data_IF_966114976763
#
_entry.id   IF_966114976763
#
_cell.length_a   1.000
_cell.length_b   1.000
_cell.length_c   1.000
_cell.angle_alpha   90.00
_cell.angle_beta   90.00
_cell.angle_gamma   90.00
#
_symmetry.space_group_name_H-M   'P 1'
#
loop_
_entity.id
_entity.type
_entity.pdbx_description
1 polymer ?
#
# COMPACT_ATOMS: atom_id res chain seq x y z
N UNK A 1 -6.05 10.73 -10.79
CA UNK A 1 -5.87 9.37 -10.27
C UNK A 1 -6.22 8.47 -11.03
N UNK A 2 -5.76 7.29 -10.72
CA UNK A 2 -6.18 5.54 -11.95
C UNK A 2 -6.07 4.62 -10.83
N UNK A 3 -6.91 3.94 -10.78
CA UNK A 3 -6.77 2.48 -10.56
C UNK A 3 -5.97 2.05 -10.71
N UNK A 4 -5.56 2.35 -11.98
CA UNK A 4 -4.30 1.29 -12.18
C UNK A 4 -2.74 1.72 -11.84
N UNK A 5 -2.59 2.75 -11.25
CA UNK A 5 -1.62 3.54 -10.05
C UNK A 5 -1.47 2.45 -8.71
N UNK A 6 -2.69 2.00 -8.31
CA UNK A 6 -3.15 1.34 -7.19
C UNK A 6 -2.37 0.18 -7.45
N UNK A 7 -3.17 -0.43 -8.90
CA UNK A 7 -3.10 -1.79 -9.22
C UNK A 7 -1.18 -2.07 -8.99
N UNK A 8 -0.72 -1.14 -10.10
CA UNK A 8 0.94 -1.12 -9.84
C UNK A 8 1.55 -1.49 -8.73
N UNK A 9 1.01 -0.47 -7.33
CA UNK A 9 1.74 -0.44 -5.83
C UNK A 9 1.63 -1.80 -5.82
N UNK A 10 0.63 -2.25 -5.81
CA UNK A 10 0.12 -3.65 -4.98
C UNK A 10 0.93 -4.40 -5.72
N UNK A 11 0.96 -4.37 -6.98
CA UNK A 11 2.21 -5.77 -7.61
C UNK A 11 3.66 -5.60 -7.48
N UNK A 12 3.80 -4.10 -7.41
CA UNK A 12 5.22 -3.65 -7.06
C UNK A 12 5.83 -3.44 -5.49
N UNK A 13 4.76 -3.77 -4.85
CA UNK A 13 4.92 -3.57 -3.19
C UNK A 13 5.15 -5.06 -2.67
N UNK A 14 4.66 -6.16 -3.81
CA UNK A 14 4.68 -7.57 -3.09
C UNK A 14 5.97 -7.59 -3.76
N UNK A 15 6.84 -7.32 -4.72
CA UNK A 15 8.01 -8.11 -5.38
C UNK A 15 9.03 -6.84 -4.55
N UNK A 16 9.02 -5.58 -4.35
CA UNK A 16 9.72 -4.48 -4.19
C UNK A 16 10.08 -4.26 -2.41
N UNK A 17 11.02 -4.96 -2.23
CA UNK A 17 11.12 -5.14 -0.56
C UNK A 17 11.82 -3.73 -0.05
N UNK A 18 12.86 -2.74 -0.81
CA UNK A 18 13.34 -1.31 -1.10
C UNK A 18 11.96 -0.51 -0.96
N UNK A 19 10.84 -0.77 -1.80
CA UNK A 19 9.53 0.44 -1.63
C UNK A 19 9.38 -0.18 -0.04
N UNK A 20 8.42 -1.13 0.75
CA UNK A 20 8.32 -1.50 1.53
C UNK A 20 8.97 -1.35 2.60
N UNK A 21 10.98 -1.14 2.76
CA UNK A 21 11.27 -0.98 3.38
C UNK A 21 11.40 0.73 3.62
N UNK A 22 11.63 1.47 2.44
CA UNK A 22 11.03 2.78 2.74
C UNK A 22 10.04 2.94 3.27
N UNK A 23 8.66 2.43 2.71
CA UNK A 23 6.90 2.90 3.87
C UNK A 23 7.79 2.20 5.27
N UNK A 24 7.81 1.39 5.59
CA UNK A 24 8.39 1.02 7.00
C UNK A 24 9.18 2.26 7.67
N UNK A 25 9.91 2.56 7.00
CA UNK A 25 11.02 3.58 7.43
C UNK A 25 10.67 4.80 7.46
N UNK A 26 9.02 5.45 6.54
CA UNK A 26 8.61 6.38 7.07
C UNK A 26 7.44 6.61 8.17
N UNK A 27 8.30 7.21 8.97
CA UNK A 27 7.18 7.16 10.77
C UNK A 27 5.91 8.34 10.36
N UNK A 28 6.27 9.16 9.47
CA UNK A 28 5.07 10.20 9.17
C UNK A 28 4.37 9.50 7.81
N UNK A 29 3.17 10.10 7.87
CA UNK A 29 1.79 9.50 6.98
C UNK A 29 2.60 10.46 5.66
N UNK A 30 2.94 12.00 5.85
CA UNK A 30 3.63 12.51 4.56
C UNK A 30 4.76 12.05 4.47
N UNK A 31 5.58 11.39 4.92
CA UNK A 31 6.84 10.88 4.25
C UNK A 31 6.52 9.72 3.32
N UNK A 32 5.47 9.15 3.81
CA UNK A 32 4.86 7.78 3.52
C UNK A 32 3.92 8.37 1.77
N UNK A 33 3.65 9.50 1.72
CA UNK A 33 2.67 10.02 0.90
C UNK A 33 4.04 10.96 -0.06
N UNK A 34 5.20 11.29 0.47
CA UNK A 34 6.29 11.65 -0.50
C UNK A 34 7.14 10.76 -1.41
N UNK A 35 6.93 9.22 -0.32
CA UNK A 35 7.39 7.95 -1.50
C UNK A 35 6.33 7.74 -2.41
N UNK A 36 4.94 7.58 -1.88
CA UNK A 36 4.21 7.06 -2.93
C UNK A 36 4.49 8.10 -4.28
N UNK A 37 4.02 9.58 -4.02
CA UNK A 37 4.11 10.35 -5.12
C UNK A 37 5.84 10.44 -5.93
N UNK A 38 6.95 10.17 -5.57
CA UNK A 38 7.74 9.76 -5.94
C UNK A 38 8.29 8.71 -7.12
N UNK A 39 7.33 7.49 -6.67
CA UNK A 39 7.24 6.16 -6.86
C UNK A 39 5.54 6.85 -8.34
N UNK A 40 5.31 7.72 -8.36
CA UNK A 40 4.05 7.98 -9.01
C UNK A 40 2.73 7.28 -8.70
N UNK A 41 2.45 6.61 -7.66
CA UNK A 41 1.45 5.80 -6.84
C UNK A 41 0.93 6.55 -6.25
N UNK A 42 -0.07 7.79 -6.60
CA UNK A 42 -1.17 8.54 -6.00
C UNK A 42 -2.16 7.85 -6.47
N UNK A 43 -2.81 7.72 -5.42
CA UNK A 43 -4.20 6.70 -5.72
C UNK A 43 -5.05 7.32 -4.14
N UNK A 44 -6.35 6.87 -4.12
CA UNK A 44 -7.26 7.19 -3.21
C UNK A 44 -7.08 5.73 -2.46
N UNK A 45 -7.33 5.74 -1.23
CA UNK A 45 -8.48 4.36 -0.55
C UNK A 45 -9.15 3.45 -0.96
N UNK A 46 -9.79 4.40 -2.00
CA UNK A 46 -10.84 3.57 -2.65
C UNK A 46 -10.83 2.77 -3.99
N UNK A 47 -9.60 3.83 -4.73
CA UNK A 47 -8.75 2.80 -5.56
C UNK A 47 -8.12 2.09 -5.45
N UNK A 48 -7.58 1.66 -4.03
CA UNK A 48 -6.38 1.07 -3.58
C UNK A 48 -7.43 -0.33 -2.84
N UNK A 49 -8.90 -0.39 -2.76
CA UNK A 49 -9.87 -1.38 -2.39
C UNK A 49 -10.30 -1.44 -3.49
N UNK A 50 -10.41 -1.14 -4.49
CA UNK A 50 -10.65 -1.41 -5.63
C UNK A 50 -10.01 -2.38 -6.57
N UNK A 51 -8.73 -1.81 -6.63
CA UNK A 51 -7.55 -2.28 -7.10
C UNK A 51 -7.12 -3.97 -6.55
N UNK A 52 -7.44 -3.98 -5.22
CA UNK A 52 -7.36 -5.22 -4.65
C UNK A 52 -8.03 -6.16 -4.71
N UNK A 53 -9.47 -5.75 -4.37
CA UNK A 53 -10.99 -6.39 -5.21
C UNK A 53 -10.44 -6.95 -6.40
N UNK A 54 -10.20 -6.10 -7.47
CA UNK A 54 -9.59 -6.74 -8.84
C UNK A 54 -8.72 -7.94 -9.12
N UNK A 55 -7.75 -7.21 -7.97
CA UNK A 55 -6.48 -8.41 -8.13
C UNK A 55 -6.80 -9.92 -7.30
N UNK A 56 -7.46 -9.76 -6.20
CA UNK A 56 -8.10 -10.81 -5.72
C UNK A 56 -9.15 -11.48 -6.90
N UNK A 57 -9.68 -10.96 -7.05
CA UNK A 57 -10.78 -11.72 -8.44
C UNK A 57 -10.00 -12.34 -9.62
N UNK A 58 -8.63 -11.50 -10.04
CA UNK A 58 -7.74 -12.39 -10.62
C UNK A 58 -7.37 -13.43 -10.24
N UNK A 59 -6.79 -13.49 -8.98
CA UNK A 59 -6.23 -14.48 -8.44
C UNK A 59 -6.30 -15.83 -8.37
N UNK A 60 -6.29 -16.35 -9.32
CA UNK A 60 -6.58 -17.93 -9.56
C UNK A 60 -5.85 -19.20 -8.51
N UNK A 61 -4.55 -18.43 -8.48
CA UNK A 61 -3.72 -18.90 -7.29
C UNK A 61 -3.93 -18.49 -5.80
N UNK A 62 -4.41 -19.77 -4.91
CA UNK A 62 -4.67 -19.40 -3.70
C UNK A 62 -3.00 -19.02 -2.80
N UNK A 63 -1.61 -18.79 -3.24
CA UNK A 63 -0.45 -18.48 -2.63
C UNK A 63 -0.60 -17.04 -3.32
N UNK A 64 -1.31 -16.70 -4.68
CA UNK A 64 -0.90 -14.93 -4.75
C UNK A 64 -2.26 -14.54 -3.85
N UNK A 65 -3.47 -14.98 -3.58
CA UNK A 65 -4.39 -14.32 -2.62
C UNK A 65 -3.76 -14.33 -1.13
N UNK A 66 -2.94 -15.08 -0.63
CA UNK A 66 -2.49 -14.63 0.47
C UNK A 66 -1.32 -13.99 0.48
N UNK A 67 -0.75 -13.88 -0.30
CA UNK A 67 0.65 -12.43 -0.72
C UNK A 67 -0.32 -11.33 -1.14
N UNK A 68 -1.64 -11.22 -1.66
CA UNK A 68 -1.66 -9.97 -1.63
C UNK A 68 -2.81 -9.65 -0.03
N UNK A 69 -3.71 -10.69 0.79
CA UNK A 69 -3.58 -10.44 1.90
C UNK A 69 -3.20 -9.82 2.73
N UNK A 70 -1.88 -10.27 2.85
CA UNK A 70 -0.57 -10.03 3.82
C UNK A 70 0.31 -9.00 3.59
N UNK A 71 0.17 -8.47 2.42
CA UNK A 71 0.13 -7.22 1.67
C UNK A 71 -0.54 -6.07 2.19
N UNK A 72 -2.10 -6.23 2.08
CA UNK A 72 -3.12 -5.42 2.82
C UNK A 72 -3.10 -5.09 4.06
N UNK A 73 -2.77 -6.62 4.62
CA UNK A 73 -2.63 -6.59 6.02
C UNK A 73 -1.91 -5.03 6.67
N UNK A 74 -0.22 -5.63 6.30
CA UNK A 74 0.51 -4.77 6.30
C UNK A 74 0.68 -3.24 5.97
N UNK A 75 -0.33 -3.03 4.78
CA UNK A 75 -0.58 -1.69 4.58
C UNK A 75 -1.11 -1.00 5.12
N UNK A 76 -1.98 -1.50 6.03
CA UNK A 76 -3.22 -1.09 6.64
C UNK A 76 -2.86 -0.72 8.33
N UNK A 77 -1.84 -1.51 8.47
CA UNK A 77 -0.72 -1.42 9.54
C UNK A 77 -0.21 0.01 9.91
N UNK A 78 0.41 0.31 8.71
CA UNK A 78 1.28 1.15 8.50
C UNK A 78 0.39 2.48 8.35
N UNK A 79 -0.72 2.23 7.67
CA UNK A 79 -1.44 3.67 7.34
C UNK A 79 -2.22 3.87 8.51
N UNK A 80 -2.63 2.81 9.65
CA UNK A 80 -3.37 3.51 10.69
C UNK A 80 -2.01 3.06 12.34
N UNK A 81 -0.73 3.02 11.66
CA UNK A 81 0.11 3.45 12.92
C UNK A 81 0.22 4.82 13.12
N UNK A 82 -0.70 5.46 14.02
CA UNK A 82 -0.24 6.89 14.13
C UNK A 82 1.03 7.26 14.34
N UNK A 83 1.42 8.46 13.98
CA UNK A 83 2.17 8.90 13.71
C UNK A 83 2.73 9.62 15.14
N UNK A 84 3.92 9.39 15.74
CA UNK A 84 4.40 9.25 16.73
C UNK A 84 4.70 10.75 17.68
N UNK A 85 4.46 11.90 16.91
CA UNK A 85 4.15 13.14 17.09
C UNK A 85 2.66 13.58 17.18
N UNK A 86 1.42 12.89 17.00
CA UNK A 86 0.95 13.81 17.42
C UNK A 86 0.25 13.55 18.70
N UNK A 87 0.79 14.80 19.25
CA UNK A 87 -0.05 15.04 20.99
C UNK A 87 -1.43 15.06 21.18
N UNK A 88 -1.90 13.47 21.33
CA UNK A 88 -3.02 14.02 22.26
C UNK A 88 -3.97 15.12 22.53
N UNK A 89 -4.88 16.06 22.35
CA UNK A 89 -5.21 16.45 22.96
C UNK A 89 -6.32 16.90 24.44
#
# INVERSE_FOLDING_TARGET
>A
MTIQNALNFIRQGQHDNDLRSRLVKAQTSQTRQKILDQNDFVFTPEEFEEAYSLSLFKCQHQEDADALMAFRMWWIMLYRSPDPDVPLP
#
